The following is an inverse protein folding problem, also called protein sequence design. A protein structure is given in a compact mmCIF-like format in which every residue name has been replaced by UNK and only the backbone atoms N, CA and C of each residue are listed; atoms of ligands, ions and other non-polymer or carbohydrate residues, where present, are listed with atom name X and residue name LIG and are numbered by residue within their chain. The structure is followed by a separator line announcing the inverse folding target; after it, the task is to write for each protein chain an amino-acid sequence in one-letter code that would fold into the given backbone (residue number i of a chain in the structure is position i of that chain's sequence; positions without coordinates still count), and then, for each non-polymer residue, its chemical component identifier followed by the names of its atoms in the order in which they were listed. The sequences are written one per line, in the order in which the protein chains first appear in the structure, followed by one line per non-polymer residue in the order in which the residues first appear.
data_IF_383995084393
#
_entry.id   IF_383995084393
#
_cell.length_a   1.000
_cell.length_b   1.000
_cell.length_c   1.000
_cell.angle_alpha   90.00
_cell.angle_beta   90.00
_cell.angle_gamma   90.00
#
_symmetry.space_group_name_H-M   'P 1'
#
loop_
_entity.id
_entity.type
_entity.pdbx_description
1 polymer ?
#
# COMPACT_ATOMS: atom_id res chain seq x y z
N UNK A 1 17.10 -2.89 22.05
CA UNK A 1 17.78 -1.75 20.73
C UNK A 1 18.65 -0.34 21.76
N UNK A 2 19.84 -0.38 22.14
CA UNK A 2 20.21 0.87 22.97
C UNK A 2 20.82 1.66 22.14
N UNK A 3 20.31 3.16 22.80
CA UNK A 3 20.93 4.36 21.77
C UNK A 3 22.18 4.67 22.69
N UNK A 4 23.07 4.74 21.67
CA UNK A 4 24.73 4.91 21.64
C UNK A 4 24.90 6.63 22.16
N UNK A 5 23.85 7.28 21.53
CA UNK A 5 24.48 8.78 21.62
C UNK A 5 25.37 9.08 22.94
N UNK A 6 23.95 10.07 23.53
CA UNK A 6 24.60 10.98 25.18
C UNK A 6 24.32 10.07 25.75
N UNK A 7 24.56 10.08 27.08
CA UNK A 7 24.05 8.97 28.24
C UNK A 7 23.97 9.94 29.32
N UNK A 8 22.79 9.72 30.41
CA UNK A 8 22.52 10.27 31.62
C UNK A 8 23.73 10.16 32.63
N UNK A 9 24.89 10.51 33.09
CA UNK A 9 25.32 10.12 34.18
C UNK A 9 25.04 10.01 35.53
N UNK A 10 24.25 10.99 35.96
CA UNK A 10 23.42 11.45 37.31
C UNK A 10 21.60 11.54 37.36
N UNK A 11 21.13 10.57 37.73
CA UNK A 11 19.44 11.13 37.41
C UNK A 11 19.12 11.75 38.52
N UNK A 12 18.01 12.72 37.49
CA UNK A 12 17.51 13.72 38.29
C UNK A 12 17.27 13.94 39.80
N UNK A 13 17.09 14.64 40.53
CA UNK A 13 16.76 14.61 41.84
C UNK A 13 15.08 14.21 42.01
N UNK A 14 15.02 13.16 43.03
CA UNK A 14 13.69 12.60 42.95
C UNK A 14 13.60 11.40 42.06
N UNK A 15 14.27 11.00 41.54
CA UNK A 15 14.40 9.57 40.63
C UNK A 15 15.30 8.85 41.22
N UNK A 16 14.68 7.45 41.02
CA UNK A 16 15.32 6.04 41.02
C UNK A 16 15.73 5.83 39.93
N UNK A 17 17.08 5.48 39.21
CA UNK A 17 17.49 4.34 38.94
C UNK A 17 17.06 2.78 38.70
N UNK A 18 16.36 2.42 37.90
CA UNK A 18 15.84 1.08 37.50
C UNK A 18 16.22 0.09 36.62
N UNK A 19 17.18 0.79 35.96
CA UNK A 19 17.92 0.03 34.73
C UNK A 19 19.42 0.39 35.07
N UNK A 20 20.47 -0.92 34.16
CA UNK A 20 21.67 -0.70 34.29
C UNK A 20 22.35 -1.47 33.07
N UNK A 21 23.29 -0.94 32.74
CA UNK A 21 23.95 -1.91 31.58
C UNK A 21 25.13 -1.75 32.27
N UNK A 22 26.75 -2.91 31.99
CA UNK A 22 27.60 -2.46 31.66
C UNK A 22 28.60 -1.26 31.28
N UNK A 23 27.80 -0.90 30.32
CA UNK A 23 28.52 0.69 29.65
C UNK A 23 27.44 1.53 30.09
N UNK A 24 26.55 1.80 30.23
CA UNK A 24 25.53 2.58 30.24
C UNK A 24 25.06 2.42 31.91
N UNK A 25 25.34 3.07 33.22
CA UNK A 25 25.12 2.70 34.38
C UNK A 25 23.89 3.08 35.06
N UNK A 26 22.89 4.16 34.18
CA UNK A 26 21.50 5.08 33.97
C UNK A 26 20.86 4.48 32.67
N UNK A 27 20.36 3.11 32.63
CA UNK A 27 20.09 3.04 31.52
C UNK A 27 18.31 3.14 31.23
N UNK A 28 17.89 3.12 32.70
CA UNK A 28 16.51 3.87 32.80
C UNK A 28 16.06 4.08 34.39
N UNK A 29 15.54 5.04 34.19
CA UNK A 29 15.11 6.00 35.52
C UNK A 29 13.59 6.45 35.62
N UNK A 30 13.06 6.45 37.11
CA UNK A 30 11.34 6.48 37.07
C UNK A 30 11.14 7.69 38.42
N UNK A 31 10.50 8.31 38.64
CA UNK A 31 9.84 9.16 39.50
C UNK A 31 9.59 8.18 40.18
N UNK A 32 8.36 8.77 41.69
CA UNK A 32 8.14 8.10 42.48
C UNK A 32 6.68 7.20 42.17
N UNK A 33 5.88 7.84 40.79
CA UNK A 33 4.94 7.38 40.57
C UNK A 33 4.90 6.87 39.17
N UNK A 34 5.88 7.02 38.60
CA UNK A 34 6.08 6.28 37.25
C UNK A 34 6.25 7.43 36.37
N UNK A 35 4.91 8.11 36.39
CA UNK A 35 4.60 9.16 35.47
C UNK A 35 5.46 9.71 34.49
N UNK A 36 6.26 10.09 35.12
CA UNK A 36 7.95 10.74 34.71
C UNK A 36 9.24 9.26 34.33
N UNK A 37 9.52 8.86 33.43
CA UNK A 37 10.15 8.01 33.17
C UNK A 37 11.00 8.08 31.98
N UNK A 38 12.43 7.96 32.36
CA UNK A 38 13.64 7.77 30.86
C UNK A 38 13.77 6.66 30.80
N UNK A 39 14.00 5.75 29.69
CA UNK A 39 15.02 4.68 28.98
C UNK A 39 15.90 5.05 27.89
N UNK A 40 17.57 4.71 27.68
CA UNK A 40 17.76 4.83 27.17
C UNK A 40 17.84 3.98 25.60
N UNK A 41 17.25 3.12 25.92
CA UNK A 41 17.36 2.30 24.63
C UNK A 41 15.34 2.62 23.63
N UNK A 42 14.89 2.33 22.50
CA UNK A 42 13.78 2.24 22.13
C UNK A 42 12.96 0.87 22.19
N UNK A 43 11.61 1.26 22.88
CA UNK A 43 11.08 0.28 23.47
C UNK A 43 10.32 0.41 21.97
N UNK A 44 9.65 0.87 21.37
CA UNK A 44 9.27 0.61 20.37
C UNK A 44 9.05 0.32 19.36
N UNK A 45 11.03 -0.34 18.69
CA UNK A 45 10.83 -1.51 17.72
C UNK A 45 11.19 -2.76 18.12
N UNK A 46 10.98 -3.20 16.99
CA UNK A 46 11.34 -5.09 17.71
C UNK A 46 12.01 -5.40 17.96
N UNK A 47 13.53 -4.96 17.63
CA UNK A 47 14.74 -5.41 18.25
C UNK A 47 14.62 -5.39 19.67
N UNK A 48 13.64 -4.80 20.72
CA UNK A 48 13.69 -4.95 22.09
C UNK A 48 12.56 -5.68 22.24
N UNK A 49 12.59 -7.11 22.84
CA UNK A 49 11.85 -8.67 22.64
C UNK A 49 10.75 -7.97 23.58
N UNK A 50 11.00 -7.28 24.95
CA UNK A 50 9.62 -6.65 25.61
C UNK A 50 9.18 -4.92 25.60
N UNK A 51 9.75 -4.56 24.65
CA UNK A 51 9.18 -3.05 24.65
C UNK A 51 7.80 -2.81 24.23
N UNK A 52 7.19 -3.94 23.56
CA UNK A 52 5.76 -3.51 23.68
C UNK A 52 4.69 -3.73 24.93
N UNK A 53 5.74 -4.53 26.15
CA UNK A 53 5.51 -4.90 27.06
C UNK A 53 5.18 -3.64 28.45
N UNK A 54 6.57 -2.81 28.15
CA UNK A 54 7.37 -1.93 28.24
C UNK A 54 5.92 -0.72 28.03
N UNK A 55 5.75 -0.02 26.85
CA UNK A 55 4.85 0.81 26.92
C UNK A 55 3.45 0.45 27.00
N UNK A 56 3.16 -0.77 26.80
CA UNK A 56 1.53 -1.47 27.60
C UNK A 56 1.82 -0.87 29.27
N UNK A 57 2.56 -1.19 29.76
CA UNK A 57 2.34 -1.24 31.11
C UNK A 57 2.86 0.40 31.64
N UNK A 58 3.36 0.91 30.56
CA UNK A 58 3.25 2.79 31.24
C UNK A 58 2.23 3.27 30.63
N UNK A 59 1.34 2.95 29.89
CA UNK A 59 -0.22 3.54 29.02
C UNK A 59 -1.10 3.11 30.14
N UNK A 60 -1.29 2.00 30.35
CA UNK A 60 -2.67 1.32 31.11
C UNK A 60 -2.14 1.31 31.94
N UNK A 61 -1.31 0.96 33.16
CA UNK A 61 -0.82 0.37 34.65
C UNK A 61 -0.70 1.81 35.14
N UNK A 62 0.38 2.61 34.71
CA UNK A 62 0.74 3.51 35.43
C UNK A 62 -0.20 5.30 35.03
N UNK A 63 -0.11 5.35 33.59
CA UNK A 63 -0.66 6.87 32.86
C UNK A 63 -2.03 6.59 33.07
N UNK A 64 -2.45 5.37 33.34
CA UNK A 64 -3.87 5.17 33.34
C UNK A 64 -4.60 5.54 32.13
N UNK A 65 -4.39 5.57 30.84
CA UNK A 65 -5.12 5.68 29.62
C UNK A 65 -5.97 4.62 29.84
N UNK A 66 -7.17 4.68 29.83
CA UNK A 66 -8.20 4.20 28.84
C UNK A 66 -8.04 3.30 27.65
N UNK A 67 -8.32 1.99 27.64
CA UNK A 67 -7.70 1.00 26.60
C UNK A 67 -8.94 1.30 25.63
N UNK A 68 -10.02 2.29 25.47
CA UNK A 68 -10.65 2.32 24.49
C UNK A 68 -10.78 2.73 22.54
N UNK A 69 -9.68 2.72 22.71
CA UNK A 69 -8.98 2.61 20.65
C UNK A 69 -8.67 1.01 20.22
N UNK A 70 -9.62 0.35 20.37
CA UNK A 70 -9.99 -0.76 19.43
C UNK A 70 -10.70 -0.32 18.61
N UNK A 71 -10.37 -2.18 17.48
CA UNK A 71 -10.74 -1.86 16.26
C UNK A 71 -12.25 -1.95 15.55
N UNK A 72 -13.14 -2.27 17.00
CA UNK A 72 -14.64 -2.46 16.75
C UNK A 72 -15.25 -1.34 17.00
N UNK A 73 -14.39 -0.46 18.46
CA UNK A 73 -14.60 0.76 18.61
C UNK A 73 -14.16 1.41 17.39
N UNK A 74 -13.50 1.79 16.62
CA UNK A 74 -12.46 2.67 15.57
C UNK A 74 -14.14 2.61 14.68
N UNK A 75 -14.15 1.04 14.07
CA UNK A 75 -15.39 1.14 13.03
C UNK A 75 -16.30 1.80 13.09
N UNK A 76 -16.99 1.00 14.30
CA UNK A 76 -18.18 2.21 14.49
C UNK A 76 -18.11 3.63 14.84
N UNK A 77 -17.56 4.09 15.28
CA UNK A 77 -17.03 5.55 15.15
C UNK A 77 -16.90 6.47 14.22
N UNK A 78 -15.50 6.16 13.31
CA UNK A 78 -15.74 6.12 11.74
C UNK A 78 -16.92 5.90 10.72
N UNK A 79 -17.74 5.26 11.02
CA UNK A 79 -18.94 4.80 10.86
C UNK A 79 -20.07 5.98 10.90
N UNK A 80 -19.73 6.28 12.47
CA UNK A 80 -20.97 7.30 12.51
C UNK A 80 -20.40 8.62 12.36
N UNK A 81 -19.34 9.27 12.34
CA UNK A 81 -18.64 10.11 12.08
C UNK A 81 -19.01 10.77 10.70
N UNK A 82 -19.16 9.35 9.52
CA UNK A 82 -19.74 9.71 8.50
C UNK A 82 -20.81 10.02 8.26
N UNK A 83 -21.60 8.74 8.74
CA UNK A 83 -23.15 9.12 8.60
C UNK A 83 -23.62 10.73 8.98
N UNK A 84 -22.93 11.34 9.95
CA UNK A 84 -23.32 12.20 10.61
C UNK A 84 -22.86 13.61 9.83
N UNK A 85 -21.58 13.67 9.23
CA UNK A 85 -20.96 14.39 7.59
C UNK A 85 -21.67 14.56 6.65
N UNK A 86 -22.24 13.30 6.37
CA UNK A 86 -22.70 12.92 4.88
C UNK A 86 -24.34 13.52 5.12
N UNK A 87 -25.49 12.93 6.06
CA UNK A 87 -26.44 13.19 6.02
C UNK A 87 -27.52 12.10 5.04
N UNK A 88 -27.92 13.34 4.49
CA UNK A 88 -28.71 12.75 3.07
C UNK A 88 -28.12 12.48 1.43
N UNK A 89 -26.60 12.98 1.09
CA UNK A 89 -25.71 13.36 1.00
C UNK A 89 -25.28 12.68 -0.49
N UNK A 90 -25.54 12.86 -2.08
CA UNK A 90 -24.66 11.50 -2.51
C UNK A 90 -23.17 11.67 -2.18
N UNK A 91 -22.83 10.54 -2.30
CA UNK A 91 -20.97 10.94 -2.20
C UNK A 91 -20.83 9.92 -3.64
N UNK A 92 -19.48 10.15 -3.78
CA UNK A 92 -18.56 9.39 -4.70
C UNK A 92 -17.30 8.80 -4.08
N UNK A 93 -16.78 7.40 -4.31
CA UNK A 93 -15.40 6.87 -4.12
C UNK A 93 -14.51 6.43 -4.86
N UNK A 94 -13.45 6.92 -5.14
CA UNK A 94 -12.47 5.93 -5.83
C UNK A 94 -12.17 4.54 -5.67
N UNK A 95 -12.33 3.38 -6.16
CA UNK A 95 -11.57 2.30 -5.63
C UNK A 95 -10.56 2.36 -6.77
N UNK A 96 -9.51 2.28 -5.99
CA UNK A 96 -8.41 1.89 -6.90
C UNK A 96 -7.61 0.31 -6.83
N UNK A 97 -8.32 -0.34 -6.50
CA UNK A 97 -8.49 -2.09 -5.70
C UNK A 97 -7.20 -2.29 -4.83
N UNK A 98 -6.92 -1.11 -4.00
CA UNK A 98 -5.89 -1.23 -3.16
C UNK A 98 -6.65 -1.17 -1.34
N UNK A 99 -6.18 -2.07 -0.62
CA UNK A 99 -6.78 -2.05 0.90
C UNK A 99 -7.32 -0.85 1.32
N UNK A 100 -6.78 0.08 1.33
CA UNK A 100 -7.24 1.59 1.41
C UNK A 100 -8.42 2.29 1.03
N UNK A 101 -8.50 2.20 -0.30
CA UNK A 101 -9.96 2.61 -0.84
C UNK A 101 -10.95 1.53 -0.50
N UNK A 102 -10.58 0.56 -0.46
CA UNK A 102 -11.39 -0.54 -0.21
C UNK A 102 -12.34 -0.92 1.23
N UNK A 103 -11.00 -0.45 2.10
CA UNK A 103 -12.12 -0.53 4.03
C UNK A 103 -12.41 1.12 3.95
N UNK A 104 -11.99 2.37 3.04
CA UNK A 104 -12.77 3.89 3.70
C UNK A 104 -14.29 3.24 2.37
N UNK A 105 -14.09 3.00 1.78
CA UNK A 105 -15.38 2.42 0.72
C UNK A 105 -15.98 1.75 1.91
N UNK A 106 -15.69 0.75 2.28
CA UNK A 106 -16.91 -0.25 3.34
C UNK A 106 -17.17 0.60 4.33
N UNK A 107 -16.78 1.44 4.57
CA UNK A 107 -16.50 2.30 5.94
C UNK A 107 -18.03 3.42 5.49
N UNK A 108 -18.09 4.11 4.63
CA UNK A 108 -18.94 4.63 4.39
C UNK A 108 -19.92 3.94 3.91
N UNK A 109 -20.27 2.79 3.06
CA UNK A 109 -21.52 1.78 2.73
C UNK A 109 -21.80 1.64 3.56
N UNK A 110 -21.42 1.23 4.59
CA UNK A 110 -21.97 1.18 6.25
C UNK A 110 -22.70 1.69 6.75
N UNK A 111 -21.87 3.30 6.68
CA UNK A 111 -22.59 4.84 7.01
C UNK A 111 -24.01 5.01 6.36
N UNK A 112 -23.93 4.76 5.11
CA UNK A 112 -25.27 5.92 3.79
C UNK A 112 -25.31 4.89 3.18
N UNK A 113 -25.23 3.21 2.88
CA UNK A 113 -25.58 2.77 1.78
C UNK A 113 -25.75 3.06 0.58
N UNK A 114 -27.05 3.09 -0.33
CA UNK A 114 -27.41 3.19 -1.66
C UNK A 114 -27.12 4.66 -1.78
N UNK A 115 -26.55 5.83 -0.69
CA UNK A 115 -25.90 6.84 -1.10
C UNK A 115 -24.41 6.93 -1.94
N UNK A 116 -23.87 6.37 -1.77
CA UNK A 116 -22.70 5.78 -2.09
C UNK A 116 -22.61 5.37 -3.93
N UNK A 117 -21.86 5.85 -4.43
CA UNK A 117 -21.27 5.34 -5.42
C UNK A 117 -19.82 4.98 -5.59
N UNK A 118 -19.44 4.36 -6.14
CA UNK A 118 -17.86 3.81 -6.13
C UNK A 118 -17.45 3.46 -7.83
N UNK A 119 -16.68 4.49 -8.33
CA UNK A 119 -15.85 4.73 -9.51
C UNK A 119 -14.21 3.85 -9.50
N UNK A 120 -14.43 2.81 -10.43
CA UNK A 120 -13.42 1.78 -10.39
C UNK A 120 -12.98 2.08 -12.08
N UNK A 121 -11.51 2.55 -12.45
CA UNK A 121 -11.28 3.00 -13.15
C UNK A 121 -9.95 1.60 -14.06
N UNK A 122 -10.52 1.32 -15.01
CA UNK A 122 -9.47 0.60 -15.62
C UNK A 122 -9.13 1.04 -16.72
N UNK A 123 -7.27 0.80 -15.82
CA UNK A 123 -6.82 1.96 -16.79
C UNK A 123 -5.74 1.08 -17.74
N UNK A 124 -5.91 -0.30 -17.29
CA UNK A 124 -4.98 -1.32 -18.01
C UNK A 124 -3.79 -1.70 -17.81
N UNK A 125 -3.22 -1.56 -16.90
CA UNK A 125 -2.15 -1.19 -15.93
C UNK A 125 -2.46 -2.28 -14.74
N UNK A 126 -3.45 -3.31 -14.49
CA UNK A 126 -3.88 -4.05 -14.18
C UNK A 126 -3.26 -5.40 -14.04
N UNK A 127 -3.25 -5.88 -12.59
CA UNK A 127 -2.63 -7.51 -12.81
C UNK A 127 -3.32 -8.30 -13.33
N UNK A 128 -3.27 -9.53 -13.87
CA UNK A 128 -4.58 -10.46 -14.66
C UNK A 128 -5.29 -10.49 -13.34
N UNK A 129 -6.87 -10.64 -14.19
CA UNK A 129 -7.76 -11.34 -13.39
C UNK A 129 -8.48 -10.04 -12.05
N UNK A 130 -7.23 -9.13 -12.07
CA UNK A 130 -7.53 -8.17 -10.29
C UNK A 130 -8.70 -7.60 -10.79
N UNK A 131 -9.14 -6.78 -12.27
CA UNK A 131 -10.40 -5.78 -12.51
C UNK A 131 -11.88 -6.90 -12.23
N UNK A 132 -11.58 -7.59 -12.71
CA UNK A 132 -12.96 -8.49 -12.47
C UNK A 132 -12.63 -9.45 -11.02
N UNK A 133 -12.05 -9.38 -10.38
CA UNK A 133 -11.59 -9.62 -9.18
C UNK A 133 -12.19 -8.50 -7.78
N UNK A 134 -12.12 -6.88 -8.25
CA UNK A 134 -12.63 -6.02 -7.91
C UNK A 134 -13.91 -6.12 -7.89
N UNK A 135 -14.29 -6.44 -8.88
CA UNK A 135 -15.82 -5.94 -9.41
C UNK A 135 -16.39 -6.94 -8.76
N UNK A 136 -16.11 -8.48 -8.71
CA UNK A 136 -16.97 -9.28 -8.07
C UNK A 136 -16.65 -9.18 -6.56
N UNK A 137 -15.84 -9.39 -5.72
CA UNK A 137 -15.62 -9.65 -4.98
C UNK A 137 -16.20 -7.94 -3.45
N UNK A 138 -16.09 -7.39 -4.34
CA UNK A 138 -15.92 -6.17 -3.36
C UNK A 138 -17.62 -5.68 -3.40
N UNK A 139 -18.32 -5.97 -4.78
CA UNK A 139 -19.83 -5.80 -4.94
C UNK A 139 -20.60 -6.61 -4.21
N UNK A 140 -20.07 -8.07 -4.37
CA UNK A 140 -20.84 -9.50 -3.63
C UNK A 140 -20.65 -9.07 -2.14
N UNK A 141 -19.60 -8.66 -1.61
CA UNK A 141 -18.98 -8.51 0.28
C UNK A 141 -19.72 -6.82 0.83
N UNK A 142 -19.84 -5.69 0.18
CA UNK A 142 -20.31 -4.71 0.15
C UNK A 142 -21.70 -4.19 0.20
N UNK A 143 -22.04 -5.12 -1.68
CA UNK A 143 -23.60 -4.44 -2.07
C UNK A 143 -23.54 -3.25 -2.66
N UNK A 144 -22.33 -2.59 -2.32
CA UNK A 144 -22.30 -1.09 -3.18
C UNK A 144 -22.62 -1.33 -4.83
N UNK A 145 -22.86 -0.02 -5.13
CA UNK A 145 -23.34 0.19 -6.49
C UNK A 145 -21.67 0.79 -6.86
N UNK A 146 -21.22 0.19 -7.95
CA UNK A 146 -19.95 0.13 -8.76
C UNK A 146 -20.02 0.69 -10.15
N UNK A 147 -19.58 1.58 -10.46
CA UNK A 147 -18.74 2.30 -11.92
C UNK A 147 -17.65 1.80 -12.29
N UNK A 148 -17.78 1.10 -13.49
CA UNK A 148 -16.70 0.48 -13.94
C UNK A 148 -16.07 1.62 -15.27
N UNK A 149 -14.74 1.89 -15.31
CA UNK A 149 -14.88 2.82 -16.62
C UNK A 149 -13.76 1.82 -16.54
N UNK A 150 -13.84 1.57 -18.46
CA UNK A 150 -12.86 0.83 -19.34
C UNK A 150 -12.16 2.44 -19.57
N UNK A 151 -10.75 2.11 -19.59
CA UNK A 151 -9.67 3.14 -19.72
C UNK A 151 -8.67 2.45 -20.38
N UNK A 152 -8.62 1.61 -20.60
CA UNK A 152 -7.37 0.76 -21.36
C UNK A 152 -6.62 1.63 -23.02
N UNK A 153 -7.94 1.50 -23.59
CA UNK A 153 -7.18 2.29 -25.11
C UNK A 153 -6.93 3.97 -24.66
N UNK A 154 -7.28 4.70 -23.65
CA UNK A 154 -6.82 6.21 -23.49
C UNK A 154 -5.57 5.94 -22.99
N UNK A 155 -5.39 4.86 -22.05
CA UNK A 155 -3.96 5.16 -21.43
C UNK A 155 -2.51 4.44 -21.84
N UNK A 156 -3.21 3.00 -23.20
CA UNK A 156 -2.26 2.54 -23.96
C UNK A 156 -1.70 4.02 -25.08
N UNK A 157 -2.96 4.66 -25.43
CA UNK A 157 -2.57 5.60 -26.47
C UNK A 157 -1.55 6.78 -26.12
N UNK A 158 -2.26 6.80 -24.23
CA UNK A 158 -0.98 8.06 -24.00
C UNK A 158 0.02 7.80 -23.51
N UNK A 159 0.53 6.23 -23.44
CA UNK A 159 2.10 5.63 -22.79
C UNK A 159 2.74 5.78 -24.13
N UNK A 160 2.04 5.66 -25.14
CA UNK A 160 2.65 5.05 -26.32
C UNK A 160 4.06 5.67 -27.01
N UNK A 161 5.19 5.13 -26.81
CA UNK A 161 7.19 5.88 -26.92
C UNK A 161 7.34 6.46 -25.79
N UNK A 162 6.59 6.06 -24.86
CA UNK A 162 6.68 7.18 -23.17
C UNK A 162 8.01 5.63 -22.78
N UNK A 163 9.06 6.54 -22.13
CA UNK A 163 10.31 5.72 -21.82
C UNK A 163 10.54 6.02 -20.60
N UNK A 164 10.61 7.22 -20.15
CA UNK A 164 10.96 8.40 -18.82
C UNK A 164 9.92 7.85 -17.76
N UNK A 165 10.56 6.97 -16.80
CA UNK A 165 9.24 6.56 -15.30
C UNK A 165 8.52 7.82 -14.91
N UNK A 166 9.16 9.00 -14.83
CA UNK A 166 8.78 10.12 -14.37
C UNK A 166 7.49 10.95 -15.05
N UNK A 167 8.06 10.54 -16.34
CA UNK A 167 6.92 11.29 -17.24
C UNK A 167 5.44 10.09 -17.65
N UNK A 168 6.06 8.80 -17.24
CA UNK A 168 4.73 8.06 -17.34
C UNK A 168 4.11 7.68 -15.98
N UNK A 169 5.08 8.06 -14.59
CA UNK A 169 3.74 8.54 -13.82
C UNK A 169 2.91 9.65 -14.36
N UNK A 170 3.36 11.24 -14.52
CA UNK A 170 2.41 11.85 -14.79
C UNK A 170 1.25 11.68 -15.90
N UNK A 171 1.54 10.86 -16.99
CA UNK A 171 0.68 10.76 -18.03
C UNK A 171 -0.45 9.79 -16.82
N UNK A 172 -0.02 8.74 -16.58
CA UNK A 172 -1.09 7.87 -15.84
C UNK A 172 -1.79 8.46 -14.77
N UNK A 173 -1.42 9.90 -13.98
CA UNK A 173 -1.89 10.31 -13.54
C UNK A 173 -2.60 11.26 -13.48
N UNK A 174 -2.53 11.90 -14.62
CA UNK A 174 -3.58 12.98 -15.60
C UNK A 174 -4.58 12.46 -16.13
N UNK A 175 -4.33 10.97 -16.94
CA UNK A 175 -5.56 10.25 -18.00
C UNK A 175 -6.30 9.71 -16.23
N UNK A 176 -5.96 8.90 -15.51
CA UNK A 176 -6.60 8.26 -13.89
C UNK A 176 -7.43 9.62 -13.35
N UNK A 177 -7.65 11.27 -13.47
CA UNK A 177 -7.92 11.95 -12.86
C UNK A 177 -9.19 12.20 -13.75
N UNK A 178 -8.44 12.22 -15.22
CA UNK A 178 -9.63 12.99 -16.96
C UNK A 178 -10.59 11.96 -16.78
N UNK A 179 -10.71 10.37 -16.44
CA UNK A 179 -11.38 9.31 -16.54
C UNK A 179 -11.89 9.11 -15.75
N UNK A 180 -11.43 9.41 -14.31
CA UNK A 180 -12.68 9.36 -13.06
C UNK A 180 -13.15 11.29 -12.98
N UNK A 181 -13.11 12.47 -13.70
CA UNK A 181 -13.51 13.31 -13.66
C UNK A 181 -14.98 13.07 -14.40
N UNK A 182 -14.63 12.53 -15.39
CA UNK A 182 -15.92 11.99 -16.72
C UNK A 182 -16.59 11.03 -15.78
N UNK A 183 -16.35 10.04 -15.04
CA UNK A 183 -17.38 8.90 -14.43
C UNK A 183 -18.07 10.06 -13.47
N UNK A 184 -17.22 11.25 -12.68
CA UNK A 184 -17.90 11.73 -11.87
C UNK A 184 -18.71 13.00 -12.46
N UNK A 185 -18.73 13.42 -13.48
CA UNK A 185 -19.63 13.79 -14.23
C UNK A 185 -20.97 13.21 -14.46
N UNK A 186 -20.66 11.99 -15.08
CA UNK A 186 -21.91 11.29 -15.47
C UNK A 186 -22.99 10.79 -14.84
N UNK A 187 -22.18 10.75 -13.02
CA UNK A 187 -23.03 10.36 -11.93
C UNK A 187 -23.96 11.74 -11.65
N UNK A 188 -23.03 12.78 -11.49
CA UNK A 188 -23.54 13.95 -10.97
C UNK A 188 -25.16 14.38 -11.87
N UNK A 189 -24.58 14.16 -13.19
CA UNK A 189 -26.07 14.71 -14.01
C UNK A 189 -27.33 13.25 -13.85
N UNK A 190 -26.87 12.44 -13.06
CA UNK A 190 -28.05 11.72 -12.32
C UNK A 190 -28.25 12.52 -10.67
N UNK A 191 -27.84 13.60 -10.30
CA UNK A 191 -28.43 14.06 -9.12
C UNK A 191 -26.95 14.88 -8.36
N UNK A 192 -27.62 15.49 -7.22
CA UNK A 192 -26.66 16.33 -6.81
C UNK A 192 -25.47 15.17 -5.84
N UNK A 193 -24.12 15.33 -6.12
CA UNK A 193 -22.51 15.02 -5.21
C UNK A 193 -21.92 15.78 -4.52
N UNK A 194 -21.93 15.66 -3.44
CA UNK A 194 -21.32 16.67 -2.48
C UNK A 194 -20.53 16.29 -1.96
N UNK A 195 -19.69 14.59 -1.66
CA UNK A 195 -18.64 14.37 -0.74
C UNK A 195 -17.94 13.21 -1.96
N UNK A 196 -16.81 13.40 -1.66
CA UNK A 196 -15.72 12.41 -2.65
C UNK A 196 -14.89 11.98 -1.22
N UNK A 197 -14.72 10.42 -1.09
CA UNK A 197 -14.25 9.20 -0.42
C UNK A 197 -12.71 9.69 -1.01
N UNK A 198 -11.97 9.64 0.45
CA UNK A 198 -10.46 8.85 0.32
C UNK A 198 -9.29 8.44 1.37
N UNK A 199 -9.06 7.14 1.10
CA UNK A 199 -8.42 6.36 1.66
C UNK A 199 -7.28 7.12 2.10
N UNK A 200 -7.34 8.12 2.55
CA UNK A 200 -5.58 8.72 3.37
C UNK A 200 -5.34 8.22 4.53
N UNK A 201 -4.48 7.78 5.15
CA UNK A 201 -4.02 7.37 6.17
C UNK A 201 -2.99 8.82 6.85
N UNK A 202 -3.09 7.91 8.36
CA UNK A 202 -2.02 9.09 9.28
C UNK A 202 -1.09 8.97 8.82
N UNK A 203 -0.23 8.35 8.37
CA UNK A 203 1.57 8.28 7.90
C UNK A 203 1.53 9.70 6.34
N UNK A 204 0.25 9.90 5.91
CA UNK A 204 0.38 10.62 4.67
C UNK A 204 0.14 11.81 5.13
N UNK A 205 -0.70 12.48 6.82
CA UNK A 205 -1.12 13.34 7.33
C UNK A 205 0.41 13.97 7.88
N UNK A 206 1.10 13.10 8.31
CA UNK A 206 2.37 13.59 9.41
C UNK A 206 3.23 13.95 8.31
N UNK A 207 3.61 13.20 6.96
CA UNK A 207 4.28 13.90 6.32
C UNK A 207 4.26 14.86 5.08
N UNK A 208 2.89 15.00 5.54
CA UNK A 208 2.21 16.61 4.32
C UNK A 208 2.43 18.24 5.87
N UNK A 209 2.33 17.46 6.47
CA UNK A 209 2.46 18.81 7.83
C UNK A 209 3.96 18.50 8.38
N UNK A 210 5.00 18.02 7.68
CA UNK A 210 6.23 17.98 8.28
C UNK A 210 6.58 18.79 7.20
N UNK A 211 7.27 20.29 7.15
CA UNK A 211 7.99 20.57 6.53
C UNK A 211 7.74 21.19 5.14
N UNK A 212 8.11 22.32 4.67
CA UNK A 212 7.92 23.37 3.23
C UNK A 212 8.69 22.65 2.09
N UNK A 213 8.70 21.00 2.11
CA UNK A 213 9.34 20.52 1.16
C UNK A 213 9.03 19.54 0.32
N UNK A 214 8.26 18.61 1.10
CA UNK A 214 7.21 17.70 0.23
C UNK A 214 5.81 17.81 0.31
N UNK A 215 5.27 18.57 -0.19
CA UNK A 215 4.15 18.80 -1.03
C UNK A 215 3.71 18.31 -2.04
N UNK A 216 5.40 18.89 -2.46
CA UNK A 216 5.11 18.01 -4.10
C UNK A 216 5.02 16.82 -4.55
N UNK A 217 5.13 15.93 -3.50
CA UNK A 217 5.69 14.21 -3.63
C UNK A 217 4.10 13.32 -3.56
N UNK A 218 3.24 13.53 -3.00
CA UNK A 218 1.69 12.92 -3.03
C UNK A 218 0.79 13.33 -4.18
N UNK A 219 1.31 14.51 -4.43
CA UNK A 219 -0.12 14.75 -5.27
C UNK A 219 -0.95 14.04 -6.22
N UNK A 220 -0.48 12.35 -5.97
CA UNK A 220 -0.70 11.67 -6.61
C UNK A 220 -1.85 10.43 -6.54
N UNK A 221 -2.22 10.36 -4.97
CA UNK A 221 -2.47 9.87 -4.41
C UNK A 221 -3.63 10.17 -3.75
N UNK A 222 -3.40 11.56 -3.36
CA UNK A 222 -4.72 12.97 -2.90
C UNK A 222 -5.08 13.30 -4.21
N UNK A 223 -6.51 13.01 -4.12
CA UNK A 223 -7.23 13.84 -5.72
C UNK A 223 -7.11 15.54 -5.82
N UNK A 224 -5.78 15.91 -5.27
CA UNK A 224 -5.27 17.63 -4.72
C UNK A 224 -5.39 17.60 -6.54
N UNK A 225 -5.45 17.42 -8.05
CA UNK A 225 -5.96 17.52 -9.40
C UNK A 225 -7.10 17.29 -9.82
N UNK A 226 -8.22 17.55 -9.19
CA UNK A 226 -9.50 18.00 -9.48
C UNK A 226 -9.41 19.48 -10.20
N UNK A 227 -10.11 19.81 -10.87
CA UNK A 227 -10.51 21.03 -11.14
C UNK A 227 -10.98 21.55 -10.71
N UNK A 228 -11.05 22.85 -10.61
CA UNK A 228 -11.80 24.14 -9.79
C UNK A 228 -13.54 24.03 -9.78
N UNK A 229 -13.65 23.33 -11.04
CA UNK A 229 -15.19 23.53 -11.11
C UNK A 229 -15.70 22.33 -10.28
N UNK A 230 -15.08 21.01 -9.77
CA UNK A 230 -15.72 20.27 -9.05
C UNK A 230 -15.30 20.25 -7.67
N UNK A 231 -16.52 20.52 -7.17
CA UNK A 231 -16.43 21.57 -5.63
C UNK A 231 -17.25 20.18 -4.90
N UNK A 232 -15.73 19.13 -4.38
CA UNK A 232 -16.50 18.12 -3.69
C UNK A 232 -16.31 18.64 -2.26
N UNK A 233 -16.70 18.24 -0.78
CA UNK A 233 -16.15 18.31 -0.16
C UNK A 233 -15.55 16.53 0.80
N UNK A 234 -14.33 16.92 1.16
CA UNK A 234 -13.61 15.91 1.37
C UNK A 234 -13.93 14.70 2.90
N UNK A 235 -14.38 13.55 2.53
CA UNK A 235 -14.37 12.51 3.72
C UNK A 235 -13.28 11.75 3.62
N UNK A 236 -12.22 11.80 4.70
CA UNK A 236 -11.06 10.80 5.07
C UNK A 236 -10.98 9.81 6.01
N UNK A 237 -11.81 8.92 6.43
CA UNK A 237 -12.47 8.32 7.58
C UNK A 237 -11.21 6.97 8.00
N UNK A 238 -10.48 6.94 7.06
CA UNK A 238 -8.91 6.36 7.90
C UNK A 238 -8.12 7.54 7.95
N UNK A 239 -8.19 8.72 7.76
CA UNK A 239 -6.98 9.79 8.20
C UNK A 239 -6.49 9.64 9.75
N UNK A 240 -6.59 9.02 10.73
CA UNK A 240 -6.10 8.78 12.03
C UNK A 240 -5.47 7.31 12.77
N UNK A 241 -5.65 6.57 11.21
CA UNK A 241 -5.24 5.29 11.23
C UNK A 241 -3.73 5.20 10.33
N UNK A 242 -3.31 3.82 11.33
CA UNK A 242 -1.90 3.39 10.66
C UNK A 242 -2.69 2.26 9.66
N UNK A 243 -1.37 1.40 9.00
CA UNK A 243 -1.58 0.16 8.25
C UNK A 243 -2.60 -1.11 8.63
N UNK A 244 -1.75 -1.44 9.53
CA UNK A 244 -2.42 -2.45 10.16
C UNK A 244 -3.87 -2.50 10.29
N UNK A 245 -4.11 -1.02 11.40
CA UNK A 245 -5.20 -1.36 12.06
C UNK A 245 -6.55 -0.70 10.98
N UNK A 246 -5.95 -0.82 9.77
CA UNK A 246 -6.68 -0.40 8.50
C UNK A 246 -7.21 -2.04 7.95
N UNK A 247 -6.20 -2.55 8.33
CA UNK A 247 -6.29 -4.04 7.68
C UNK A 247 -7.45 -4.49 9.10
N UNK A 248 -7.15 -5.04 10.33
CA UNK A 248 -8.07 -4.87 11.36
C UNK A 248 -9.21 -4.44 11.11
N UNK A 249 -9.92 -3.30 10.54
CA UNK A 249 -10.94 -2.74 10.47
C UNK A 249 -11.17 -3.22 9.14
N UNK A 250 -10.99 -3.01 8.26
CA UNK A 250 -11.34 -3.88 7.03
C UNK A 250 -12.02 -5.51 7.53
N UNK A 251 -11.20 -6.55 8.00
CA UNK A 251 -11.95 -7.54 8.66
C UNK A 251 -12.40 -7.49 9.43
N UNK A 252 -12.95 -6.27 10.47
CA UNK A 252 -14.00 -6.57 10.91
C UNK A 252 -15.67 -6.26 10.27
N UNK A 253 -15.18 -5.45 9.09
CA UNK A 253 -15.91 -4.73 8.56
C UNK A 253 -17.02 -5.67 7.50
N UNK A 254 -15.84 -7.18 7.35
CA UNK A 254 -16.42 -8.61 6.59
C UNK A 254 -15.99 -8.25 5.35
N UNK A 255 -14.89 -7.29 4.99
CA UNK A 255 -13.81 -7.66 3.72
C UNK A 255 -13.23 -9.19 3.60
N UNK A 256 -13.24 -9.36 2.43
CA UNK A 256 -12.69 -10.75 2.69
C UNK A 256 -10.38 -10.56 2.40
N UNK A 257 -10.43 -11.90 3.10
CA UNK A 257 -8.94 -11.74 3.69
C UNK A 257 -8.09 -11.40 2.43
N UNK A 258 -8.14 -11.89 1.18
CA UNK A 258 -7.51 -11.94 -0.32
C UNK A 258 -7.37 -10.51 -1.04
N UNK A 259 -8.51 -9.50 -0.01
CA UNK A 259 -8.60 -7.88 0.18
C UNK A 259 -7.57 -7.28 0.82
N UNK A 260 -7.92 -7.85 2.20
CA UNK A 260 -6.95 -7.04 3.11
C UNK A 260 -5.50 -7.28 3.17
N UNK A 261 -4.85 -8.44 2.78
CA UNK A 261 -3.86 -9.20 2.97
C UNK A 261 -2.87 -9.04 1.49
N UNK A 262 -3.61 -8.85 0.50
CA UNK A 262 -3.53 -8.27 -0.90
C UNK A 262 -1.58 -7.36 -0.64
N UNK A 263 -0.41 -7.78 -1.13
CA UNK A 263 0.69 -6.93 -1.28
C UNK A 263 0.19 -5.79 -1.79
N UNK A 264 1.01 -4.89 -1.85
CA UNK A 264 0.70 -3.16 -1.99
C UNK A 264 0.62 -3.45 -4.05
N UNK A 265 0.06 -2.42 -4.37
CA UNK A 265 0.43 -2.23 -5.68
C UNK A 265 0.54 -0.97 -5.99
N UNK A 266 1.43 -0.11 -6.86
CA UNK A 266 1.59 1.15 -7.20
C UNK A 266 0.35 1.47 -8.40
N UNK A 267 0.07 3.13 -7.90
CA UNK A 267 -1.29 3.56 -8.70
C UNK A 267 -0.39 3.47 -10.25
N UNK A 268 0.47 3.79 -10.73
CA UNK A 268 0.83 3.51 -12.13
C UNK A 268 1.25 1.83 -12.70
N UNK A 269 0.26 0.65 -11.56
CA UNK A 269 0.58 -0.56 -11.86
C UNK A 269 1.29 -0.82 -12.59
N UNK A 270 1.44 -1.64 -13.37
CA UNK A 270 2.29 -2.36 -14.01
C UNK A 270 3.03 -1.44 -14.67
N UNK A 271 2.44 -0.48 -15.11
CA UNK A 271 2.99 0.68 -16.09
C UNK A 271 4.96 1.36 -15.42
N UNK A 272 5.01 1.36 -14.07
CA UNK A 272 6.36 1.19 -13.93
C UNK A 272 7.19 0.13 -13.66
N UNK A 273 6.03 -1.21 -13.52
CA UNK A 273 7.37 -2.73 -13.64
C UNK A 273 7.41 -2.77 -15.50
N UNK A 274 7.70 -2.15 -15.72
CA UNK A 274 8.29 -2.14 -17.40
C UNK A 274 9.07 -1.43 -17.26
N UNK A 275 10.56 -1.56 -17.98
CA UNK A 275 11.68 -1.13 -17.47
C UNK A 275 11.50 -0.95 -19.75
N UNK A 276 11.19 0.42 -19.96
CA UNK A 276 11.10 0.99 -21.24
C UNK A 276 9.50 1.40 -21.35
N UNK A 277 9.37 1.09 -22.69
CA UNK A 277 7.75 1.61 -23.77
C UNK A 277 6.76 0.31 -22.76
N UNK A 278 5.49 1.16 -22.30
CA UNK A 278 4.54 0.25 -22.17
C UNK A 278 3.83 -0.04 -23.04
N UNK A 279 3.54 -1.19 -23.95
CA UNK A 279 2.52 -1.74 -24.70
C UNK A 279 1.79 -2.89 -24.16
N UNK A 280 0.41 -2.83 -25.27
CA UNK A 280 -0.13 -4.31 -24.64
C UNK A 280 0.43 -5.30 -24.31
N UNK A 281 1.33 -5.62 -25.28
CA UNK A 281 2.29 -7.39 -25.77
C UNK A 281 3.59 -7.19 -24.30
N UNK A 282 3.68 -6.15 -24.06
CA UNK A 282 4.43 -6.28 -22.99
C UNK A 282 3.48 -6.10 -21.39
N UNK A 283 2.59 -5.49 -21.63
CA UNK A 283 1.61 -5.84 -19.83
C UNK A 283 1.07 -7.33 -20.08
N UNK A 284 1.06 -8.30 -21.25
CA UNK A 284 0.37 -9.32 -21.26
C UNK A 284 1.73 -10.73 -20.98
N UNK A 285 2.64 -10.35 -21.42
CA UNK A 285 3.63 -10.62 -21.42
C UNK A 285 4.26 -10.88 -19.77
N UNK A 286 4.09 -9.40 -19.11
CA UNK A 286 4.72 -9.16 -17.92
C UNK A 286 3.47 -10.07 -16.62
N UNK A 287 2.48 -9.87 -16.91
CA UNK A 287 0.84 -10.46 -16.34
C UNK A 287 1.11 -11.93 -16.21
N UNK A 288 1.55 -12.64 -17.00
CA UNK A 288 1.87 -14.17 -17.19
C UNK A 288 2.72 -14.34 -16.53
N UNK A 289 4.05 -13.59 -16.58
CA UNK A 289 4.93 -13.93 -15.45
C UNK A 289 4.23 -13.61 -14.07
N UNK A 290 3.99 -12.66 -13.75
CA UNK A 290 3.20 -12.03 -12.28
C UNK A 290 2.00 -13.04 -11.55
N UNK A 291 1.31 -13.56 -12.79
CA UNK A 291 0.41 -14.63 -11.99
C UNK A 291 1.62 -16.00 -11.64
N UNK A 292 2.17 -16.55 -12.42
CA UNK A 292 3.27 -17.39 -11.84
C UNK A 292 4.00 -17.12 -11.03
N UNK A 293 4.88 -16.17 -10.76
CA UNK A 293 6.14 -15.57 -9.14
C UNK A 293 4.40 -15.81 -8.41
N UNK A 294 3.31 -15.37 -8.19
CA UNK A 294 2.25 -15.00 -6.85
C UNK A 294 1.90 -16.34 -6.76
N UNK A 295 1.35 -17.20 -7.63
CA UNK A 295 1.13 -18.57 -7.61
C UNK A 295 1.91 -19.58 -6.62
N UNK A 296 3.19 -19.94 -7.22
CA UNK A 296 4.16 -20.06 -5.97
C UNK A 296 4.78 -19.74 -5.18
N UNK A 297 4.47 -18.21 -4.90
CA UNK A 297 4.60 -18.05 -3.43
C UNK A 297 3.73 -18.30 -2.67
N UNK A 298 2.02 -17.79 -3.09
CA UNK A 298 1.45 -18.29 -2.36
C UNK A 298 1.09 -19.60 -2.11
N UNK A 299 1.29 -21.23 -3.01
CA UNK A 299 1.16 -22.21 -2.63
C UNK A 299 2.83 -22.43 -1.19
N UNK A 300 3.77 -21.95 -1.19
CA UNK A 300 5.01 -21.45 -0.61
C UNK A 300 4.58 -21.46 1.22
N UNK A 301 3.18 -21.15 1.03
CA UNK A 301 3.20 -20.02 2.05
C UNK A 301 3.72 -18.63 2.56
N UNK A 302 4.37 -18.13 1.76
CA UNK A 302 5.63 -17.07 1.56
C UNK A 302 4.65 -15.43 1.67
N UNK A 303 3.17 -15.39 1.77
CA UNK A 303 2.15 -14.36 1.38
C UNK A 303 2.33 -13.30 2.65
N UNK A 304 2.11 -13.92 3.80
CA UNK A 304 2.78 -13.11 4.58
C UNK A 304 3.91 -12.53 5.42
N UNK A 305 5.13 -13.05 4.94
CA UNK A 305 6.29 -13.31 5.04
C UNK A 305 7.09 -11.96 4.22
N UNK A 306 6.24 -12.28 2.85
CA UNK A 306 7.13 -11.67 2.17
C UNK A 306 6.11 -10.02 1.78
N UNK A 307 6.29 -8.74 1.69
CA UNK A 307 5.45 -7.76 1.93
C UNK A 307 5.35 -6.85 0.88
N UNK A 308 5.94 -7.43 0.02
CA UNK A 308 5.86 -7.21 -1.68
C UNK A 308 6.72 -8.02 -2.63
N UNK A 309 6.40 -8.28 -3.69
CA UNK A 309 7.28 -8.73 -4.50
C UNK A 309 7.18 -8.79 -6.00
N UNK A 310 7.68 -7.78 -6.22
CA UNK A 310 7.59 -6.67 -7.74
C UNK A 310 7.94 -7.81 -8.51
N UNK A 311 7.12 -8.21 -9.71
CA UNK A 311 7.55 -8.53 -10.85
C UNK A 311 8.09 -7.65 -12.01
N UNK A 312 9.17 -7.50 -12.63
CA UNK A 312 9.46 -6.29 -12.96
C UNK A 312 9.99 -7.15 -14.82
N UNK A 313 9.44 -6.52 -15.95
CA UNK A 313 9.88 -6.95 -17.48
C UNK A 313 10.81 -5.55 -17.45
N UNK A 314 12.17 -6.65 -18.11
CA UNK A 314 13.50 -5.63 -18.40
C UNK A 314 13.00 -5.66 -20.17
N UNK A 315 12.33 -4.51 -20.68
CA UNK A 315 11.40 -4.86 -22.13
C UNK A 315 12.42 -4.11 -22.88
N UNK A 316 13.74 -3.78 -22.92
CA UNK A 316 14.50 -3.15 -23.70
C UNK A 316 16.01 -4.36 -23.65
N UNK A 317 15.48 -5.07 -23.04
CA UNK A 317 16.79 -6.37 -22.60
C UNK A 317 16.59 -7.50 -23.23
N UNK A 318 17.35 -8.03 -24.38
CA UNK A 318 17.03 -9.26 -25.12
C UNK A 318 18.17 -10.29 -24.40
N UNK A 319 18.14 -11.44 -23.87
CA UNK A 319 19.02 -12.42 -23.92
C UNK A 319 18.86 -13.55 -24.35
N UNK A 320 19.93 -14.32 -24.71
CA UNK A 320 19.96 -15.75 -25.50
C UNK A 320 19.68 -16.93 -24.46
N UNK A 321 18.74 -17.77 -25.39
CA UNK A 321 18.36 -18.95 -24.52
C UNK A 321 18.39 -20.22 -25.54
N UNK A 322 18.23 -20.94 -24.94
CA UNK A 322 17.67 -22.02 -25.55
C UNK A 322 16.49 -22.76 -24.82
N UNK A 323 15.11 -23.20 -25.56
CA UNK A 323 13.65 -23.39 -25.52
C UNK A 323 13.15 -24.16 -26.26
N UNK A 324 13.10 -25.78 -25.80
CA UNK A 324 12.86 -26.46 -26.88
C UNK A 324 14.28 -26.51 -27.62
N UNK A 325 14.55 -26.84 -29.11
CA UNK A 325 15.72 -27.63 -29.57
C UNK A 325 16.37 -25.91 -30.55
N UNK A 326 15.41 -24.91 -30.13
CA UNK A 326 15.86 -23.27 -30.91
C UNK A 326 16.56 -22.49 -29.87
N UNK A 327 17.30 -21.82 -30.66
CA UNK A 327 17.98 -20.71 -30.03
C UNK A 327 16.84 -19.31 -29.72
N UNK A 328 16.74 -18.97 -28.78
CA UNK A 328 15.90 -17.99 -28.33
C UNK A 328 16.42 -16.82 -28.23
N UNK A 329 15.52 -15.30 -28.26
CA UNK A 329 16.09 -13.91 -27.42
C UNK A 329 14.89 -12.95 -27.02
N UNK A 330 14.58 -13.83 -26.04
CA UNK A 330 13.52 -13.38 -24.53
C UNK A 330 13.96 -12.51 -23.62
N UNK A 331 13.30 -11.59 -23.39
CA UNK A 331 13.03 -10.62 -22.10
C UNK A 331 13.72 -11.38 -20.62
N UNK A 332 14.31 -10.52 -19.94
CA UNK A 332 14.59 -11.36 -18.97
C UNK A 332 13.31 -10.55 -17.97
N UNK A 333 12.93 -11.56 -17.09
CA UNK A 333 11.89 -11.14 -15.93
C UNK A 333 13.27 -10.66 -14.11
N UNK A 334 12.63 -10.31 -13.71
CA UNK A 334 13.35 -9.38 -12.34
C UNK A 334 12.30 -9.80 -11.08
N UNK A 335 12.74 -10.94 -10.31
CA UNK A 335 12.00 -11.32 -9.19
C UNK A 335 12.40 -10.23 -8.19
N UNK A 336 11.49 -9.20 -7.50
CA UNK A 336 11.63 -8.64 -6.36
C UNK A 336 11.25 -8.24 -5.33
N UNK A 337 11.24 -9.71 -4.16
CA UNK A 337 10.77 -10.20 -2.99
C UNK A 337 11.43 -9.05 -1.91
N UNK A 338 10.43 -8.20 -1.53
CA UNK A 338 10.87 -7.32 -0.07
C UNK A 338 10.55 -7.61 1.06
N UNK A 339 10.84 -7.35 1.98
CA UNK A 339 10.12 -7.52 3.45
C UNK A 339 10.36 -6.28 4.27
N UNK A 340 9.92 -5.58 4.86
CA UNK A 340 9.55 -4.21 5.43
C UNK A 340 8.35 -3.66 6.30
N UNK A 341 8.76 -3.25 7.03
CA UNK A 341 7.61 -2.56 8.23
C UNK A 341 7.12 -1.36 8.01
N UNK A 342 7.52 -0.47 7.63
CA UNK A 342 7.02 0.88 7.07
C UNK A 342 7.02 1.46 5.92
N UNK A 343 7.67 0.56 4.57
CA UNK A 343 8.33 0.53 3.36
C UNK A 343 9.62 1.81 3.32
N UNK A 344 9.92 2.46 4.44
CA UNK A 344 10.85 3.62 4.73
C UNK A 344 12.22 3.21 4.31
N UNK A 345 12.14 1.65 5.22
CA UNK A 345 13.63 0.73 5.07
C UNK A 345 12.36 -0.26 4.36
N UNK A 346 13.47 -1.38 3.78
CA UNK A 346 13.17 -2.98 3.25
C UNK A 346 14.65 -3.56 3.37
N UNK A 347 14.51 -4.68 3.74
CA UNK A 347 15.54 -5.54 3.45
C UNK A 347 14.68 -6.84 2.09
N UNK A 348 15.71 -7.34 0.87
CA UNK A 348 15.41 -8.54 0.09
C UNK A 348 14.88 -9.64 1.35
N UNK A 349 13.68 -10.58 0.53
CA UNK A 349 13.43 -11.56 1.03
C UNK A 349 13.80 -12.75 0.78
N UNK A 350 14.78 -13.91 1.42
CA UNK A 350 15.16 -14.72 1.61
C UNK A 350 14.37 -16.16 0.72
N UNK A 351 13.86 -15.78 -0.33
CA UNK A 351 12.95 -17.14 -1.07
C UNK A 351 13.36 -18.43 -0.71
N UNK A 352 12.82 -19.41 -0.53
CA UNK A 352 14.09 -20.64 -0.71
C UNK A 352 14.24 -21.38 -1.86
N UNK A 353 15.50 -21.59 -2.31
CA UNK A 353 15.86 -21.81 -3.53
C UNK A 353 15.36 -22.67 -4.38
N UNK A 354 14.12 -23.70 -3.97
CA UNK A 354 13.80 -24.25 -4.62
C UNK A 354 12.10 -23.73 -4.97
N UNK A 355 11.50 -23.45 -4.21
CA UNK A 355 10.48 -21.75 -4.70
C UNK A 355 11.25 -21.31 -5.62
N UNK A 356 12.36 -20.50 -5.71
CA UNK A 356 12.87 -19.46 -6.79
C UNK A 356 13.37 -20.39 -8.31
N UNK A 357 13.49 -21.69 -8.24
CA UNK A 357 13.79 -22.22 -9.38
C UNK A 357 12.34 -23.14 -9.75
N UNK A 358 11.09 -22.94 -9.02
CA UNK A 358 10.01 -23.29 -9.97
C UNK A 358 9.72 -21.80 -10.34
N UNK A 359 9.25 -21.07 -9.61
CA UNK A 359 8.71 -19.79 -10.46
C UNK A 359 9.54 -19.71 -11.75
N UNK A 360 11.51 -19.60 -11.77
CA UNK A 360 12.06 -20.15 -13.02
C UNK A 360 11.72 -20.46 -13.71
N UNK A 361 11.23 -21.64 -13.53
CA UNK A 361 11.26 -22.71 -14.50
C UNK A 361 9.90 -22.85 -15.42
N UNK A 362 8.91 -22.46 -14.18
CA UNK A 362 7.60 -22.16 -15.22
C UNK A 362 7.29 -21.20 -15.57
N UNK A 363 8.19 -19.59 -15.39
CA UNK A 363 8.53 -18.32 -16.02
C UNK A 363 8.52 -18.83 -17.95
N UNK A 364 9.70 -19.47 -17.28
CA UNK A 364 10.62 -19.74 -19.06
C UNK A 364 9.61 -20.70 -19.84
N UNK A 365 8.70 -21.45 -19.16
CA UNK A 365 8.33 -22.60 -19.53
C UNK A 365 7.40 -22.59 -20.30
N UNK A 366 6.28 -21.55 -19.61
CA UNK A 366 4.93 -21.39 -19.93
C UNK A 366 4.92 -19.53 -20.18
N UNK A 367 5.76 -18.98 -20.75
CA UNK A 367 5.74 -17.54 -20.69
C UNK A 367 6.87 -17.10 -22.17
N UNK A 368 5.95 -17.51 -23.28
CA UNK A 368 6.66 -17.03 -24.59
C UNK A 368 6.91 -15.64 -24.86
N UNK A 369 8.50 -15.84 -24.97
CA UNK A 369 9.16 -14.20 -25.02
C UNK A 369 10.15 -13.88 -23.79
N UNK A 370 9.77 -14.82 -22.66
CA UNK A 370 10.61 -14.35 -21.90
C UNK A 370 11.27 -15.89 -21.61
N UNK A 371 12.82 -15.62 -21.63
CA UNK A 371 13.83 -16.63 -21.66
C UNK A 371 14.81 -17.20 -20.18
N UNK A 372 15.20 -15.87 -19.08
CA UNK A 372 15.76 -15.56 -18.79
C UNK A 372 14.96 -15.22 -16.88
N UNK A 373 15.43 -15.37 -16.01
CA UNK A 373 14.61 -14.70 -15.09
C UNK A 373 15.90 -14.50 -13.55
N UNK A 374 16.23 -13.24 -13.13
CA UNK A 374 16.75 -12.83 -12.26
C UNK A 374 16.25 -12.27 -11.06
N UNK A 375 17.04 -12.61 -9.81
CA UNK A 375 16.58 -12.03 -8.58
C UNK A 375 17.37 -11.03 -8.11
N UNK A 376 16.47 -9.81 -7.48
CA UNK A 376 17.31 -8.68 -6.89
C UNK A 376 17.23 -8.61 -5.54
N UNK A 377 18.75 -8.69 -5.30
CA UNK A 377 19.43 -9.40 -3.83
C UNK A 377 19.70 -7.67 -3.47
N UNK A 378 19.02 -6.41 -3.63
CA UNK A 378 19.47 -4.86 -3.24
C UNK A 378 18.47 -4.62 -2.40
N UNK A 379 19.38 -4.30 -0.82
CA UNK A 379 18.36 -3.23 0.03
C UNK A 379 17.68 -2.27 -0.45
N UNK A 380 16.82 -1.89 0.22
CA UNK A 380 16.85 -0.08 0.05
C UNK A 380 16.89 0.37 1.63
N UNK A 381 17.61 1.06 1.60
CA UNK A 381 18.73 1.93 0.84
C UNK A 381 19.84 0.65 0.31
N UNK A 382 20.72 0.94 -1.07
CA UNK A 382 20.67 2.10 -1.75
C UNK A 382 19.56 2.37 -3.11
N UNK A 383 18.75 0.80 -3.34
CA UNK A 383 17.89 0.71 -4.26
C UNK A 383 16.36 1.33 -3.48
N UNK A 384 15.93 0.86 -4.62
CA UNK A 384 13.98 1.28 -4.22
C UNK A 384 13.65 0.02 -4.20
N UNK A 385 11.75 -0.19 -3.85
CA UNK A 385 11.24 -1.29 -3.80
C UNK A 385 10.76 -1.81 -5.43
N UNK A 386 10.30 -0.44 -6.00
CA UNK A 386 10.03 -0.68 -7.87
C UNK A 386 11.43 -0.48 -8.45
N UNK A 387 11.45 -0.81 -9.44
CA UNK A 387 12.51 -0.53 -10.25
C UNK A 387 12.42 0.91 -11.10
N UNK A 388 11.51 1.67 -11.05
CA UNK A 388 11.03 3.02 -11.52
C UNK A 388 10.17 3.72 -10.79
#
# INVERSE_FOLDING_TARGET
WMSHGDAVTEAPAGFSVTAATSDTQIAAFENETGLLAGVQFHPEVLHSEHGQAILKNWLINIAKCPATWTTSNIAATEIDKARQAIGTKRVICGLSGGVDSAVAAAIIQKAVGDQLTCVFVDHGLLRSGESEQVQRDFVASTGVQLVVVDAVDQFLTALKGVTDPEEKRKIIGREFIRSFEKAARDIAAGGDVEFLVQGTLYPDVVESGGGSGTANIKSHHNVGGLPDDLKFSLIEPLRTLFKDEVRQVGLELGLPEEIIWRQPFPGPGLGIRIIGEVTFERLELLRKADVIARAELKAAGLDRTIWQCPVVLLADVRSVGVQGDGRTYGHPIVLRPVSSEDAMTADWSRIPYDVLEKISTRITNEVQGVNRVVLDVTSKPPATIEWE
#
